data_IF_229298978392
#
_entry.id   IF_229298978392
#
_cell.length_a   1.000
_cell.length_b   1.000
_cell.length_c   1.000
_cell.angle_alpha   90.00
_cell.angle_beta   90.00
_cell.angle_gamma   90.00
#
_symmetry.space_group_name_H-M   'P 1'
#
loop_
_entity.id
_entity.type
_entity.pdbx_description
1 polymer ?
#
# COMPACT_ATOMS: atom_id res chain seq x y z
N UNK A 1 82.40 -23.15 17.20
CA UNK A 1 81.79 -24.17 15.94
C UNK A 1 80.79 -24.42 15.78
N UNK A 2 80.72 -24.26 14.32
CA UNK A 2 79.06 -24.02 13.45
C UNK A 2 79.27 -25.38 12.58
N UNK A 3 78.55 -26.24 13.13
CA UNK A 3 77.75 -27.79 12.28
C UNK A 3 76.80 -27.55 11.32
N UNK A 4 77.09 -27.82 10.12
CA UNK A 4 75.92 -27.36 8.99
C UNK A 4 75.48 -28.53 8.89
N UNK A 5 73.82 -28.24 9.06
CA UNK A 5 72.34 -29.09 8.95
C UNK A 5 72.15 -29.26 7.37
N UNK A 6 72.72 -30.63 7.07
CA UNK A 6 72.57 -30.98 6.08
C UNK A 6 71.18 -31.45 6.04
N UNK A 7 70.22 -31.38 5.66
CA UNK A 7 69.02 -32.21 5.06
C UNK A 7 69.07 -33.30 4.51
N UNK A 8 68.76 -34.97 4.59
CA UNK A 8 68.29 -35.72 3.99
C UNK A 8 67.91 -35.73 2.65
N UNK A 9 68.14 -35.84 1.61
CA UNK A 9 67.61 -35.97 0.17
C UNK A 9 66.88 -37.14 -0.41
N UNK A 10 66.02 -37.54 0.27
CA UNK A 10 65.59 -38.89 0.54
C UNK A 10 64.09 -37.88 -1.20
N UNK A 11 64.07 -38.99 -2.27
CA UNK A 11 62.58 -38.32 -3.14
C UNK A 11 61.45 -38.39 -3.02
N UNK A 12 60.90 -39.52 -2.08
CA UNK A 12 59.98 -39.52 -1.20
C UNK A 12 59.42 -38.48 -0.33
N UNK A 13 60.10 -37.78 0.54
CA UNK A 13 60.52 -36.81 1.50
C UNK A 13 59.44 -35.52 0.81
N UNK A 14 60.16 -35.47 -0.52
CA UNK A 14 59.90 -34.07 -1.31
C UNK A 14 58.20 -34.44 -2.72
N UNK A 15 58.48 -35.87 -2.64
CA UNK A 15 56.42 -35.89 -3.52
C UNK A 15 55.56 -35.98 -1.97
N UNK A 16 55.83 -36.44 -1.06
CA UNK A 16 54.71 -36.01 0.34
C UNK A 16 54.42 -34.84 0.25
N UNK A 17 55.76 -33.96 0.61
CA UNK A 17 55.23 -32.59 0.75
C UNK A 17 54.83 -31.91 -0.16
N UNK A 18 54.80 -32.32 -1.47
CA UNK A 18 54.11 -31.38 -2.91
C UNK A 18 52.59 -31.96 -3.28
N UNK A 19 52.63 -33.29 -2.86
CA UNK A 19 51.16 -33.69 -2.86
C UNK A 19 50.01 -33.12 -1.71
N UNK A 20 50.80 -32.75 -0.42
CA UNK A 20 50.60 -32.33 0.88
C UNK A 20 49.54 -30.18 0.77
N UNK A 21 50.68 -29.72 -0.18
CA UNK A 21 50.71 -28.66 -0.42
C UNK A 21 49.34 -28.60 -1.59
N UNK A 22 49.41 -29.05 -2.50
CA UNK A 22 48.19 -29.30 -3.53
C UNK A 22 46.81 -30.10 -3.16
N UNK A 23 46.79 -30.35 -1.85
CA UNK A 23 45.82 -30.73 -1.47
C UNK A 23 45.17 -29.75 -0.45
N UNK A 24 46.22 -28.86 0.13
CA UNK A 24 45.42 -27.79 0.98
C UNK A 24 45.12 -26.42 0.08
N UNK A 25 46.11 -26.21 -1.17
CA UNK A 25 45.49 -25.80 -2.02
C UNK A 25 43.61 -25.94 -2.75
N UNK A 26 43.61 -26.70 -2.62
CA UNK A 26 42.38 -27.53 -3.20
C UNK A 26 41.40 -27.32 -2.22
N UNK A 27 41.21 -27.14 -1.03
CA UNK A 27 40.68 -26.84 0.26
C UNK A 27 39.98 -25.42 0.07
N UNK A 28 40.95 -24.46 -0.14
CA UNK A 28 40.52 -23.25 -0.27
C UNK A 28 40.21 -22.46 -1.57
N UNK A 29 39.47 -23.48 -2.37
CA UNK A 29 38.93 -22.91 -3.63
C UNK A 29 37.37 -23.32 -3.57
N UNK A 30 36.62 -23.81 -2.00
CA UNK A 30 35.54 -24.52 -2.03
C UNK A 30 34.45 -23.32 -0.78
N UNK A 31 34.58 -22.28 -1.30
CA UNK A 31 33.74 -21.22 -0.92
C UNK A 31 33.27 -20.30 -2.35
N UNK A 32 32.82 -21.54 -3.48
CA UNK A 32 31.88 -21.03 -4.15
C UNK A 32 30.41 -20.64 -3.27
N UNK A 33 30.71 -19.08 -2.97
CA UNK A 33 29.40 -18.31 -2.83
C UNK A 33 28.25 -18.95 -4.11
N UNK A 34 27.36 -19.79 -4.22
CA UNK A 34 26.10 -19.90 -4.70
C UNK A 34 25.50 -18.63 -5.05
N UNK A 35 24.83 -18.38 -5.90
CA UNK A 35 23.90 -16.63 -5.85
C UNK A 35 23.41 -16.69 -4.89
N UNK A 36 23.70 -15.74 -3.74
CA UNK A 36 22.67 -15.42 -2.62
C UNK A 36 21.39 -14.53 -3.12
N UNK A 37 20.59 -15.46 -2.96
CA UNK A 37 19.30 -15.07 -3.60
C UNK A 37 18.70 -14.00 -2.08
N UNK A 38 18.79 -12.63 -2.72
CA UNK A 38 18.37 -11.91 -1.13
C UNK A 38 17.03 -11.99 -0.52
N UNK A 39 16.86 -11.99 0.25
CA UNK A 39 15.72 -11.95 1.34
C UNK A 39 14.50 -11.69 0.70
N UNK A 40 13.26 -11.89 0.88
CA UNK A 40 12.07 -11.97 0.29
C UNK A 40 12.03 -10.14 -0.09
N UNK A 41 11.89 -9.99 1.06
CA UNK A 41 11.48 -8.06 0.98
C UNK A 41 12.81 -7.16 -0.02
N UNK A 42 14.05 -7.76 0.06
CA UNK A 42 15.26 -7.18 -0.75
C UNK A 42 14.97 -7.37 -2.38
N UNK A 43 13.75 -8.57 -2.64
CA UNK A 43 14.06 -8.79 -3.99
C UNK A 43 13.71 -7.64 -4.86
N UNK A 44 14.54 -7.44 -6.03
CA UNK A 44 14.20 -6.59 -6.76
C UNK A 44 13.23 -5.94 -7.65
N UNK A 45 13.18 -5.14 -8.31
CA UNK A 45 11.59 -5.49 -9.45
C UNK A 45 11.99 -5.51 -10.22
N UNK A 46 11.15 -6.78 -10.80
CA UNK A 46 11.41 -7.13 -12.22
C UNK A 46 11.44 -5.94 -13.54
N UNK A 47 12.64 -6.86 -14.85
CA UNK A 47 12.70 -6.07 -15.73
C UNK A 47 11.52 -5.61 -16.48
N UNK A 48 9.76 -6.67 -16.49
CA UNK A 48 8.93 -6.43 -17.06
C UNK A 48 8.32 -5.02 -16.16
N UNK A 49 8.60 -4.91 -14.69
CA UNK A 49 8.27 -3.84 -14.02
C UNK A 49 8.94 -2.32 -14.22
N UNK A 50 10.05 -2.75 -14.23
CA UNK A 50 11.01 -1.29 -14.76
C UNK A 50 10.78 -0.97 -16.29
N UNK A 51 10.61 -1.68 -17.06
CA UNK A 51 10.20 -1.22 -18.38
C UNK A 51 8.84 -0.70 -18.44
N UNK A 52 8.06 -1.28 -17.92
CA UNK A 52 6.77 -0.43 -17.70
C UNK A 52 6.55 0.80 -16.66
N UNK A 53 7.44 1.18 -16.09
CA UNK A 53 7.68 2.19 -15.23
C UNK A 53 8.00 3.00 -16.21
N UNK A 54 9.17 3.21 -17.02
CA UNK A 54 9.77 3.89 -17.56
C UNK A 54 8.91 4.68 -19.14
N UNK A 55 8.09 3.48 -19.51
CA UNK A 55 6.80 3.43 -20.39
C UNK A 55 5.83 4.67 -19.95
N UNK A 56 5.83 4.43 -18.82
CA UNK A 56 4.88 5.78 -17.91
C UNK A 56 5.42 7.26 -17.25
N UNK A 57 6.88 7.34 -17.62
CA UNK A 57 7.61 8.06 -17.19
C UNK A 57 8.05 8.20 -15.79
N UNK A 58 7.56 7.15 -14.94
CA UNK A 58 8.24 7.26 -13.63
C UNK A 58 9.10 6.37 -13.56
N UNK A 59 10.19 6.32 -12.67
CA UNK A 59 11.10 6.03 -12.29
C UNK A 59 10.93 4.78 -10.58
N UNK A 60 12.12 3.91 -10.31
CA UNK A 60 10.82 3.06 -9.28
C UNK A 60 11.48 4.01 -8.20
N UNK A 61 11.94 4.67 -8.08
CA UNK A 61 12.14 5.97 -7.04
C UNK A 61 11.34 7.22 -6.65
N UNK A 62 10.53 7.22 -7.45
CA UNK A 62 9.45 8.31 -7.47
C UNK A 62 8.75 7.76 -6.16
N UNK A 63 8.14 8.99 -5.93
CA UNK A 63 7.38 8.97 -4.98
C UNK A 63 5.74 8.53 -5.47
N UNK A 64 5.19 7.34 -4.29
CA UNK A 64 4.19 6.58 -4.14
C UNK A 64 3.23 6.63 -3.36
N UNK A 65 1.76 6.20 -3.99
CA UNK A 65 1.17 6.39 -3.04
C UNK A 65 -0.19 5.33 -3.37
N UNK A 66 -0.60 4.17 -2.19
CA UNK A 66 -1.85 3.28 -2.46
C UNK A 66 -3.33 4.05 -2.49
N UNK A 67 -4.18 3.37 -3.63
CA UNK A 67 -5.76 3.29 -3.04
C UNK A 67 -6.12 2.48 -3.15
N UNK A 68 -6.96 1.78 -2.22
CA UNK A 68 -7.83 0.29 -1.87
C UNK A 68 -9.79 0.84 -2.62
N UNK A 69 -9.79 0.07 -3.38
CA UNK A 69 -11.57 -0.36 -3.43
C UNK A 69 -12.20 -1.45 -3.21
N UNK A 70 -13.02 -1.59 -1.65
CA UNK A 70 -13.51 -2.61 -1.52
C UNK A 70 -14.21 -2.98 -2.29
N UNK A 71 -15.36 -2.75 -2.64
CA UNK A 71 -16.57 -3.15 -3.71
C UNK A 71 -15.62 -4.18 -4.84
N UNK A 72 -14.51 -2.84 -5.84
CA UNK A 72 -14.15 -3.85 -6.76
C UNK A 72 -13.05 -4.81 -6.40
N UNK A 73 -12.79 -4.84 -5.49
CA UNK A 73 -11.63 -6.02 -4.71
C UNK A 73 -10.57 -5.46 -5.89
N UNK A 74 -10.34 -4.20 -4.95
CA UNK A 74 -8.90 -3.50 -6.61
C UNK A 74 -7.77 -2.77 -5.15
N UNK A 75 -6.52 -2.59 -5.53
CA UNK A 75 -5.58 -1.90 -4.86
C UNK A 75 -5.26 -1.03 -5.99
N UNK A 76 -5.07 -0.09 -6.35
CA UNK A 76 -4.08 0.81 -7.14
C UNK A 76 -2.84 1.24 -6.39
N UNK A 77 -1.98 1.04 -7.12
CA UNK A 77 -0.60 1.41 -7.16
C UNK A 77 -0.58 3.18 -8.26
N UNK A 78 0.32 4.46 -7.34
CA UNK A 78 0.20 5.80 -8.36
C UNK A 78 1.63 5.87 -7.45
N UNK A 79 2.43 6.55 -8.67
CA UNK A 79 3.71 6.96 -8.63
C UNK A 79 3.67 8.18 -9.19
N UNK A 80 4.78 8.99 -9.14
CA UNK A 80 4.58 10.43 -9.29
C UNK A 80 5.35 10.58 -10.88
N UNK A 81 5.05 11.14 -11.80
CA UNK A 81 5.55 10.82 -13.15
C UNK A 81 6.24 12.10 -13.44
N UNK A 82 6.82 12.64 -14.66
CA UNK A 82 7.90 13.79 -14.47
C UNK A 82 7.19 14.94 -14.65
N UNK A 83 5.99 15.40 -14.26
CA UNK A 83 5.19 15.73 -14.10
C UNK A 83 4.84 16.56 -12.74
N UNK A 84 5.63 15.61 -11.51
CA UNK A 84 5.09 16.04 -10.50
C UNK A 84 3.59 15.59 -10.20
N UNK A 85 3.35 14.62 -10.81
CA UNK A 85 1.70 14.13 -10.21
C UNK A 85 1.68 12.58 -10.25
N UNK A 86 0.43 12.48 -9.35
CA UNK A 86 0.45 10.84 -9.21
C UNK A 86 0.03 10.63 -10.73
N UNK A 87 0.67 9.49 -11.32
CA UNK A 87 -0.52 8.72 -12.33
C UNK A 87 -0.39 7.35 -11.98
N UNK A 88 -1.40 6.64 -12.72
CA UNK A 88 -1.46 5.23 -12.19
C UNK A 88 -0.93 4.38 -13.03
N UNK A 89 -0.04 3.77 -11.94
CA UNK A 89 1.18 2.96 -12.44
C UNK A 89 0.34 1.58 -13.04
N UNK A 90 -0.57 0.87 -11.64
CA UNK A 90 -0.50 -0.78 -11.31
C UNK A 90 -2.03 -0.54 -10.84
N UNK A 91 -3.01 -1.36 -11.34
CA UNK A 91 -4.27 -1.70 -10.17
C UNK A 91 -3.72 -3.53 -10.05
N UNK A 92 -3.93 -4.27 -8.80
CA UNK A 92 -3.56 -5.24 -8.80
C UNK A 92 -5.25 -5.63 -8.02
N UNK A 93 -5.87 -7.07 -8.31
CA UNK A 93 -7.11 -7.49 -7.70
C UNK A 93 -6.47 -7.90 -6.41
N UNK A 94 -7.44 -7.39 -5.25
CA UNK A 94 -7.37 -8.31 -4.21
C UNK A 94 -7.61 -9.64 -4.26
N UNK A 95 -7.23 -9.89 -3.58
CA UNK A 95 -7.37 -11.80 -3.62
C UNK A 95 -8.65 -12.00 -2.64
N UNK A 96 -8.68 -10.86 -1.15
CA UNK A 96 -9.74 -11.20 -0.18
C UNK A 96 -9.88 -10.40 0.51
N UNK A 97 -10.87 -9.42 0.99
CA UNK A 97 -10.81 -8.38 2.09
C UNK A 97 -12.16 -8.82 3.04
N UNK A 98 -11.99 -8.66 4.08
CA UNK A 98 -12.88 -8.88 5.05
C UNK A 98 -14.10 -7.66 5.89
N UNK A 99 -14.81 -8.26 5.97
CA UNK A 99 -15.86 -7.48 6.48
C UNK A 99 -17.06 -7.10 5.65
N UNK A 100 -17.66 -5.84 5.98
CA UNK A 100 -18.43 -5.24 4.57
C UNK A 100 -17.68 -3.73 4.65
N UNK A 101 -18.81 -3.04 2.90
CA UNK A 101 -18.77 -1.41 2.89
C UNK A 101 -18.95 -0.97 4.06
N UNK A 102 -17.88 -0.55 4.62
CA UNK A 102 -18.57 0.99 5.63
C UNK A 102 -16.79 0.63 6.73
N UNK A 103 -16.98 1.87 7.37
CA UNK A 103 -15.76 1.95 8.13
C UNK A 103 -15.58 0.49 8.96
N UNK A 104 -14.39 0.42 9.88
CA UNK A 104 -13.86 -0.29 11.01
C UNK A 104 -14.43 0.94 12.21
N UNK A 105 -15.11 -0.60 13.12
CA UNK A 105 -15.50 0.43 14.22
C UNK A 105 -14.59 -0.15 15.59
N UNK A 106 -14.68 -1.46 15.61
CA UNK A 106 -14.25 -2.24 16.87
C UNK A 106 -12.82 -3.14 16.67
N UNK A 107 -12.36 -3.55 17.71
CA UNK A 107 -11.58 -5.31 17.52
C UNK A 107 -12.57 -6.19 17.74
N UNK A 108 -12.02 -6.81 16.69
CA UNK A 108 -12.70 -8.05 16.66
C UNK A 108 -14.02 -8.19 15.69
N UNK A 109 -14.16 -6.98 14.82
CA UNK A 109 -15.34 -6.76 14.05
C UNK A 109 -14.90 -7.73 12.57
N UNK A 110 -13.85 -7.75 12.53
CA UNK A 110 -12.92 -8.58 10.89
C UNK A 110 -13.44 -7.62 9.66
N UNK A 111 -13.35 -6.38 10.10
CA UNK A 111 -13.90 -5.35 9.00
C UNK A 111 -12.61 -4.78 8.37
N UNK A 112 -12.33 -4.54 7.46
CA UNK A 112 -11.27 -4.02 6.63
C UNK A 112 -11.61 -2.40 7.02
N UNK A 113 -10.45 -1.87 7.06
CA UNK A 113 -10.47 0.10 7.39
C UNK A 113 -10.72 0.85 6.32
N UNK A 114 -11.52 1.58 6.31
CA UNK A 114 -11.82 2.49 5.45
C UNK A 114 -11.60 4.26 5.40
N UNK A 115 -10.92 4.76 4.95
CA UNK A 115 -10.20 6.35 5.28
C UNK A 115 -8.92 6.49 4.67
N UNK A 116 -8.35 7.35 5.29
CA UNK A 116 -7.03 7.88 5.33
C UNK A 116 -5.59 7.85 6.20
N UNK A 117 -4.75 6.90 5.78
CA UNK A 117 -3.24 6.34 6.65
C UNK A 117 -2.22 6.86 5.67
N UNK A 118 -1.11 6.96 7.34
CA UNK A 118 0.07 7.51 6.66
C UNK A 118 0.83 6.41 6.49
N UNK A 119 1.14 5.75 5.60
CA UNK A 119 2.31 4.55 5.43
C UNK A 119 3.46 5.31 5.82
N UNK A 120 5.01 5.15 6.59
CA UNK A 120 6.16 5.29 7.16
C UNK A 120 7.19 3.97 7.14
N UNK A 121 8.41 3.71 7.09
CA UNK A 121 9.17 2.69 6.67
C UNK A 121 8.98 1.64 8.21
N UNK A 122 8.47 2.41 9.02
CA UNK A 122 8.49 1.58 10.31
C UNK A 122 6.98 0.98 10.17
N UNK A 123 6.45 0.93 9.29
CA UNK A 123 4.72 -0.31 9.17
C UNK A 123 5.06 -0.93 7.86
N UNK A 124 6.66 -1.03 7.39
CA UNK A 124 6.46 -2.41 6.77
C UNK A 124 7.36 -3.62 7.24
N UNK A 125 6.43 -4.35 7.18
CA UNK A 125 7.09 -5.92 8.02
C UNK A 125 7.59 -6.78 6.79
N UNK A 126 8.98 -7.12 7.00
CA UNK A 126 9.41 -7.77 6.07
C UNK A 126 9.54 -9.20 6.79
N UNK A 127 8.89 -9.27 7.78
CA UNK A 127 8.97 -10.87 8.43
C UNK A 127 7.62 -11.52 9.12
N UNK A 128 6.86 -10.49 7.82
CA UNK A 128 5.17 -11.37 7.85
C UNK A 128 4.75 -12.52 8.00
N UNK A 129 4.15 -13.16 8.99
CA UNK A 129 3.80 -14.80 8.71
C UNK A 129 2.76 -15.19 7.14
N UNK A 130 2.38 -13.63 6.92
CA UNK A 130 1.64 -14.00 5.96
C UNK A 130 2.51 -13.24 4.82
N UNK A 131 3.55 -14.07 4.49
CA UNK A 131 4.86 -13.18 3.14
C UNK A 131 5.44 -11.90 4.11
N UNK A 132 5.02 -11.27 3.15
CA UNK A 132 5.53 -9.46 3.45
C UNK A 132 3.86 -9.02 3.78
N UNK A 133 3.81 -8.03 4.35
CA UNK A 133 3.13 -7.16 5.20
C UNK A 133 3.20 -5.44 4.80
N UNK A 134 2.09 -4.69 4.78
CA UNK A 134 2.36 -3.41 5.10
C UNK A 134 0.87 -2.73 6.45
N UNK A 135 1.60 -2.78 7.18
CA UNK A 135 0.64 -2.13 7.94
C UNK A 135 -0.25 -0.87 7.76
N UNK A 136 -1.36 -1.04 7.90
CA UNK A 136 -2.69 0.55 7.04
C UNK A 136 -1.97 1.72 8.29
N UNK A 137 -1.64 1.41 9.63
CA UNK A 137 -1.43 2.46 10.82
C UNK A 137 -3.34 2.76 11.83
N UNK A 138 -3.76 2.11 11.24
CA UNK A 138 -4.81 2.26 11.47
C UNK A 138 -5.28 1.64 13.50
N UNK A 139 -5.70 2.15 14.09
CA UNK A 139 -6.14 3.57 14.24
C UNK A 139 -5.35 5.02 14.09
N UNK A 140 -6.15 5.51 12.66
CA UNK A 140 -5.54 6.72 13.18
C UNK A 140 -5.77 7.72 13.88
N UNK A 141 -5.57 8.99 13.69
CA UNK A 141 -6.08 10.21 14.53
C UNK A 141 -7.73 10.33 14.63
N UNK A 142 -8.19 10.12 13.61
CA UNK A 142 -9.28 10.20 13.22
C UNK A 142 -10.21 9.30 13.62
N UNK A 143 -9.91 7.89 13.74
CA UNK A 143 -9.95 6.69 14.42
C UNK A 143 -10.63 6.82 15.43
N UNK A 144 -9.17 7.26 16.01
CA UNK A 144 -9.28 7.15 17.50
C UNK A 144 -10.43 8.61 18.13
N UNK A 145 -10.51 9.36 17.71
CA UNK A 145 -11.56 10.36 17.83
C UNK A 145 -12.90 10.29 17.94
N UNK A 146 -13.13 9.11 17.17
CA UNK A 146 -14.81 8.49 17.10
C UNK A 146 -14.26 7.08 17.97
N UNK A 147 -13.52 6.70 18.55
CA UNK A 147 -13.67 5.33 19.65
C UNK A 147 -13.05 4.37 18.90
N UNK A 148 -12.41 4.11 17.83
CA UNK A 148 -12.69 3.40 16.44
C UNK A 148 -11.26 2.25 17.45
N UNK A 149 -11.46 1.37 17.33
CA UNK A 149 -10.76 -0.08 18.35
C UNK A 149 -9.95 -0.86 17.12
N UNK A 150 -8.81 -1.34 17.17
CA UNK A 150 -8.03 -2.60 16.47
C UNK A 150 -6.74 -2.03 16.38
N UNK A 151 -6.43 -3.51 15.99
CA UNK A 151 -4.67 -3.14 15.63
C UNK A 151 -4.57 -3.97 14.35
N UNK A 152 -3.11 -4.54 13.76
CA UNK A 152 -2.58 -5.02 12.61
C UNK A 152 -3.46 -5.62 11.60
N UNK A 153 -4.15 -4.11 11.50
CA UNK A 153 -4.27 -4.50 9.83
C UNK A 153 -3.67 -3.72 8.71
N UNK A 154 -4.06 -4.81 8.01
CA UNK A 154 -2.41 -4.60 7.11
C UNK A 154 -2.83 -5.06 5.32
N UNK A 155 -2.32 -4.76 4.61
CA UNK A 155 -1.98 -5.09 3.46
C UNK A 155 -1.16 -6.07 3.19
N UNK A 156 -0.85 -7.44 2.86
CA UNK A 156 -0.38 -8.75 3.02
C UNK A 156 -0.52 -9.75 2.15
N UNK A 157 0.68 -10.60 1.83
CA UNK A 157 0.40 -11.94 1.00
C UNK A 157 -0.65 -13.22 1.44
N UNK A 158 -0.37 -14.14 0.73
CA UNK A 158 -0.95 -15.56 1.82
C UNK A 158 -2.75 -15.60 1.58
N UNK A 159 -2.96 -14.76 0.70
CA UNK A 159 -4.34 -14.57 -0.01
C UNK A 159 -5.48 -14.93 1.10
N UNK A 160 -5.17 -14.92 1.89
CA UNK A 160 -6.53 -15.26 3.19
C UNK A 160 -6.81 -13.83 4.38
N UNK A 161 -7.55 -13.25 3.99
CA UNK A 161 -7.72 -11.94 5.36
C UNK A 161 -8.71 -12.60 6.55
N UNK A 162 -8.77 -12.17 7.76
CA UNK A 162 -9.52 -11.60 8.76
C UNK A 162 -9.88 -10.43 9.27
N UNK A 163 -10.05 -9.51 8.57
CA UNK A 163 -10.02 -7.94 8.81
C UNK A 163 -8.80 -6.93 8.04
N UNK A 164 -8.29 -7.53 6.97
CA UNK A 164 -7.48 -7.28 6.06
C UNK A 164 -7.41 -7.10 4.70
N UNK A 165 -6.25 -6.59 3.94
CA UNK A 165 -6.33 -6.91 2.64
C UNK A 165 -5.49 -7.61 2.10
N UNK A 166 -5.83 -9.17 1.51
CA UNK A 166 -4.95 -10.28 1.02
C UNK A 166 -4.57 -9.92 0.07
N UNK A 167 -3.66 -10.17 -0.19
CA UNK A 167 -2.28 -10.26 -2.13
C UNK A 167 -2.35 -11.24 -2.16
N UNK A 168 -1.90 -11.56 -3.29
CA UNK A 168 -1.18 -13.13 -3.99
C UNK A 168 0.53 -12.31 -3.35
N UNK A 169 1.42 -13.65 -3.07
CA UNK A 169 2.57 -13.35 -3.08
C UNK A 169 3.09 -12.70 -3.54
N UNK A 170 2.91 -12.77 -4.66
CA UNK A 170 3.70 -11.91 -6.01
C UNK A 170 4.06 -10.45 -6.04
N UNK A 171 2.04 -10.45 -5.59
CA UNK A 171 1.44 -8.94 -5.67
C UNK A 171 2.16 -8.30 -4.73
N UNK A 172 1.95 -8.87 -3.63
CA UNK A 172 2.73 -8.28 -2.06
C UNK A 172 4.16 -7.88 -2.24
N UNK A 173 4.80 -8.76 -3.19
CA UNK A 173 6.18 -8.69 -3.62
C UNK A 173 6.82 -7.82 -4.15
N UNK A 174 5.70 -7.64 -5.44
CA UNK A 174 5.92 -6.14 -6.44
C UNK A 174 5.36 -4.52 -5.48
N UNK A 175 4.39 -4.41 -4.67
CA UNK A 175 3.80 -3.86 -4.39
C UNK A 175 4.86 -2.94 -3.10
N UNK A 176 5.45 -4.26 -2.11
CA UNK A 176 6.51 -4.25 -1.03
C UNK A 176 7.74 -3.02 -1.87
N UNK A 177 8.00 -3.64 -2.94
CA UNK A 177 9.36 -3.23 -3.56
C UNK A 177 9.28 -2.11 -4.23
N UNK A 178 8.27 -1.42 -4.61
CA UNK A 178 7.52 -0.19 -5.06
C UNK A 178 7.54 0.78 -4.06
N UNK A 179 7.06 0.43 -2.72
CA UNK A 179 7.23 1.39 -1.77
C UNK A 179 8.63 1.46 -0.85
N UNK A 180 9.29 -0.01 -0.65
CA UNK A 180 10.71 0.08 -0.47
C UNK A 180 11.33 1.09 -1.37
N UNK A 181 11.28 0.89 -2.83
CA UNK A 181 12.37 1.80 -3.63
C UNK A 181 11.75 3.48 -3.53
N UNK A 182 10.68 3.89 -3.48
CA UNK A 182 10.55 5.04 -2.59
C UNK A 182 10.96 5.28 -1.46
N UNK A 183 10.51 4.71 -0.64
CA UNK A 183 11.29 5.11 0.50
C UNK A 183 12.97 5.38 0.75
N UNK A 184 13.52 4.22 0.07
CA UNK A 184 14.96 4.41 -0.25
C UNK A 184 16.05 5.56 -0.95
N UNK A 185 15.09 6.34 -1.48
CA UNK A 185 14.57 7.61 -2.30
C UNK A 185 14.60 8.54 -1.40
N UNK A 186 14.35 8.73 -0.48
CA UNK A 186 14.07 9.85 0.55
C UNK A 186 12.28 10.24 0.97
N UNK A 187 11.24 9.55 0.43
CA UNK A 187 9.98 9.55 0.40
C UNK A 187 9.93 8.92 2.40
N UNK A 188 9.53 10.30 3.07
CA UNK A 188 9.24 9.70 4.34
C UNK A 188 8.21 9.19 4.87
N UNK A 189 7.19 9.20 4.12
CA UNK A 189 5.71 8.50 4.05
C UNK A 189 4.87 8.52 2.84
N UNK A 190 4.17 8.03 2.47
CA UNK A 190 3.16 8.07 1.61
C UNK A 190 1.72 7.76 2.10
N UNK A 191 0.52 7.98 1.71
CA UNK A 191 -1.02 7.89 1.67
C UNK A 191 -1.52 6.42 1.03
N UNK A 192 -2.25 5.76 2.29
CA UNK A 192 -3.17 5.04 1.70
C UNK A 192 -4.56 5.78 1.96
N UNK A 193 -5.17 5.45 0.88
CA UNK A 193 -6.63 6.29 0.42
C UNK A 193 -7.28 4.79 0.68
N UNK A 194 -8.09 4.25 1.61
CA UNK A 194 -9.45 3.26 1.45
C UNK A 194 -10.53 3.48 1.45
N UNK A 195 -11.32 3.47 0.18
CA UNK A 195 -12.79 3.30 0.09
C UNK A 195 -13.36 2.20 -0.16
N UNK A 196 -14.54 2.45 0.20
CA UNK A 196 -15.85 1.55 0.30
C UNK A 196 -15.93 0.79 -1.22
N UNK A 197 -15.56 2.14 -2.73
CA UNK A 197 -16.12 1.59 -3.55
C UNK A 197 -15.52 3.23 -4.61
N UNK A 198 -15.17 2.70 -5.84
CA UNK A 198 -15.14 4.22 -6.41
C UNK A 198 -15.75 4.77 -6.19
N UNK A 199 -15.72 6.20 -5.79
CA UNK A 199 -16.74 7.22 -5.37
C UNK A 199 -16.99 7.77 -6.53
N UNK A 200 -17.52 7.10 -7.56
CA UNK A 200 -18.08 8.03 -8.98
C UNK A 200 -19.88 8.26 -8.82
N UNK A 201 -20.31 9.18 -9.80
CA UNK A 201 -21.56 9.19 -9.65
C UNK A 201 -22.58 7.91 -9.48
N UNK A 202 -22.00 6.69 -10.16
CA UNK A 202 -23.15 5.43 -10.55
C UNK A 202 -23.44 5.19 -8.78
N UNK A 203 -21.96 4.85 -8.65
CA UNK A 203 -21.63 3.93 -7.24
C UNK A 203 -22.61 4.78 -5.84
N UNK A 204 -22.26 6.43 -5.91
CA UNK A 204 -22.98 7.06 -5.02
C UNK A 204 -24.50 6.95 -4.83
N UNK A 205 -25.13 7.11 -6.14
CA UNK A 205 -26.27 7.48 -6.47
C UNK A 205 -26.87 5.39 -6.04
N UNK A 206 -26.15 4.06 -6.12
CA UNK A 206 -26.30 3.06 -5.83
C UNK A 206 -26.28 2.22 -4.21
N UNK A 207 -25.65 3.13 -3.74
CA UNK A 207 -25.61 3.29 -2.35
C UNK A 207 -25.94 4.51 -1.49
N UNK A 208 -26.86 5.09 -1.86
CA UNK A 208 -27.46 6.67 -1.60
C UNK A 208 -28.10 5.54 -0.29
N UNK A 209 -29.00 4.62 -0.25
CA UNK A 209 -29.68 4.32 1.21
C UNK A 209 -28.33 3.81 2.35
N UNK A 210 -27.41 3.61 1.98
CA UNK A 210 -26.36 2.96 3.24
C UNK A 210 -26.31 3.68 4.36
N UNK A 211 -26.53 3.20 5.37
CA UNK A 211 -26.05 4.25 7.00
C UNK A 211 -24.82 4.95 7.05
N UNK A 212 -23.57 4.41 6.13
CA UNK A 212 -22.56 4.78 6.27
C UNK A 212 -22.42 5.91 5.00
N UNK A 213 -23.70 6.45 4.72
CA UNK A 213 -23.24 7.72 3.42
C UNK A 213 -22.35 8.60 4.14
N UNK A 214 -23.08 9.40 5.46
CA UNK A 214 -22.17 10.45 6.35
C UNK A 214 -20.82 10.37 6.05
N UNK A 215 -20.62 9.17 6.30
CA UNK A 215 -18.75 8.88 6.69
C UNK A 215 -18.36 8.98 5.35
N UNK A 216 -19.42 8.25 4.32
CA UNK A 216 -18.70 7.99 2.52
C UNK A 216 -18.78 9.19 2.10
N UNK A 217 -19.30 10.40 1.98
CA UNK A 217 -19.52 11.56 1.79
C UNK A 217 -18.53 12.35 2.18
N UNK A 218 -17.98 12.42 3.72
CA UNK A 218 -16.73 12.74 4.17
C UNK A 218 -15.60 12.67 3.15
N UNK A 219 -15.13 11.10 3.24
CA UNK A 219 -13.93 10.65 2.71
C UNK A 219 -14.33 11.30 1.22
N UNK A 220 -15.56 11.60 0.39
CA UNK A 220 -15.19 11.52 -0.84
C UNK A 220 -14.65 13.26 -1.28
N UNK A 221 -14.46 13.92 -0.30
CA UNK A 221 -13.75 14.98 0.11
C UNK A 221 -12.57 14.95 -0.40
N UNK A 222 -11.79 13.80 0.34
CA UNK A 222 -10.38 13.75 -0.14
C UNK A 222 -10.27 12.67 -1.51
N UNK A 223 -11.13 12.19 -2.03
CA UNK A 223 -10.98 11.22 -2.77
C UNK A 223 -11.78 12.55 -4.59
N UNK A 224 -12.26 13.30 -3.93
CA UNK A 224 -12.43 14.35 -5.12
C UNK A 224 -10.99 15.46 -5.88
N UNK A 225 -10.59 15.92 -4.60
CA UNK A 225 -9.35 16.75 -4.53
C UNK A 225 -7.96 15.53 -5.46
N UNK A 226 -8.08 14.45 -4.42
CA UNK A 226 -7.01 13.58 -5.47
C UNK A 226 -7.58 13.53 -6.78
N UNK A 227 -8.51 13.51 -7.14
CA UNK A 227 -9.66 13.19 -9.20
C UNK A 227 -8.99 14.33 -9.88
N UNK A 228 -9.01 15.76 -8.77
CA UNK A 228 -8.74 16.86 -9.56
C UNK A 228 -7.45 17.45 -9.55
N UNK A 229 -6.58 17.08 -8.69
CA UNK A 229 -5.30 17.95 -8.56
C UNK A 229 -3.94 16.46 -9.15
N UNK A 230 -4.33 15.30 -8.53
CA UNK A 230 -3.50 14.41 -9.05
C UNK A 230 -2.39 14.20 -7.94
N UNK A 231 -2.81 15.17 -6.79
CA UNK A 231 -1.60 15.17 -5.50
C UNK A 231 -2.15 14.43 -4.56
N UNK A 232 -1.40 14.10 -3.50
CA UNK A 232 -1.40 13.74 -1.88
C UNK A 232 -2.51 14.85 -1.43
N UNK A 233 -3.60 14.90 -0.73
CA UNK A 233 -4.18 16.00 -0.02
C UNK A 233 -3.43 15.90 1.12
N UNK A 234 -2.94 16.93 1.63
CA UNK A 234 -2.57 16.81 3.10
C UNK A 234 -4.01 16.45 3.95
N UNK A 235 -3.92 15.95 4.83
CA UNK A 235 -5.68 15.05 5.84
C UNK A 235 -5.26 15.55 7.18
N UNK A 236 -6.57 16.15 7.83
CA UNK A 236 -5.66 16.48 9.12
C UNK A 236 -7.30 16.29 9.87
N UNK A 237 -7.50 16.05 11.31
CA UNK A 237 -8.81 15.83 11.81
C UNK A 237 -9.17 17.19 12.53
N UNK A 238 -10.44 17.37 12.90
CA UNK A 238 -10.91 17.88 14.30
C UNK A 238 -12.39 17.89 14.59
N UNK A 239 -13.01 18.02 15.66
CA UNK A 239 -14.41 17.93 15.52
C UNK A 239 -14.81 16.38 15.07
N UNK A 240 -13.99 15.43 15.39
CA UNK A 240 -14.22 13.79 14.72
C UNK A 240 -14.42 14.03 13.10
N UNK A 241 -14.06 14.83 12.81
CA UNK A 241 -14.13 15.11 11.26
C UNK A 241 -12.81 15.03 10.31
N UNK A 242 -12.39 14.23 8.70
CA UNK A 242 -11.13 14.65 8.53
C UNK A 242 -11.28 16.42 7.49
N UNK A 243 -10.50 16.69 8.00
CA UNK A 243 -10.20 17.97 6.69
C UNK A 243 -9.59 17.52 5.77
N UNK A 244 -9.63 18.26 5.00
CA UNK A 244 -8.00 18.37 3.57
C UNK A 244 -8.44 19.63 3.15
N UNK A 245 -6.22 19.40 3.55
CA UNK A 245 -5.45 20.70 2.10
C UNK A 245 -5.43 22.43 3.30
N UNK A 246 -5.81 21.70 4.86
CA UNK A 246 -5.84 23.08 5.23
C UNK A 246 -4.92 23.51 5.47
N UNK A 247 -5.01 25.06 5.65
CA UNK A 247 -3.74 25.90 5.07
C UNK A 247 -3.52 26.97 6.73
N UNK A 248 -3.19 26.36 7.93
CA UNK A 248 -3.15 27.14 9.07
C UNK A 248 -1.62 27.23 9.94
N UNK A 249 -1.13 27.60 10.89
CA UNK A 249 0.06 27.72 11.80
C UNK A 249 -0.49 26.87 13.07
N UNK A 250 -1.84 26.57 13.29
CA UNK A 250 -2.82 25.79 14.37
C UNK A 250 -2.31 24.52 14.35
N UNK A 251 -2.45 24.06 15.41
CA UNK A 251 -2.48 22.71 15.33
C UNK A 251 -3.86 21.82 15.81
N UNK A 252 -4.25 21.11 14.38
CA UNK A 252 -5.37 20.44 15.18
C UNK A 252 -5.30 19.12 15.79
N UNK A 253 -6.44 19.19 16.22
CA UNK A 253 -6.56 17.98 17.41
C UNK A 253 -8.12 17.62 17.61
N UNK A 254 -7.79 16.03 17.02
CA UNK A 254 -9.13 15.39 16.79
C UNK A 254 -10.14 15.60 17.20
N UNK A 255 -10.63 15.51 18.40
CA UNK A 255 -11.64 15.67 19.06
C UNK A 255 -12.26 16.99 19.71
N UNK A 256 -11.14 18.10 19.15
CA UNK A 256 -11.50 19.29 19.76
C UNK A 256 -12.19 20.27 18.10
N UNK A 257 -12.46 21.49 18.66
CA UNK A 257 -13.06 22.70 17.83
C UNK A 257 -12.06 22.78 16.69
N UNK A 258 -12.46 23.30 15.50
CA UNK A 258 -11.29 23.06 14.54
C UNK A 258 -10.66 24.71 14.63
N UNK A 259 -9.24 24.92 14.24
CA UNK A 259 -8.75 26.16 14.47
C UNK A 259 -8.99 26.68 12.69
N UNK A 260 -9.55 27.93 13.37
CA UNK A 260 -9.31 28.21 11.71
C UNK A 260 -8.62 28.42 10.60
N UNK A 261 -8.82 28.36 9.28
CA UNK A 261 -7.85 27.60 8.51
C UNK A 261 -8.57 28.01 7.21
N UNK A 262 -7.80 28.26 5.98
CA UNK A 262 -8.00 27.99 4.96
C UNK A 262 -7.83 27.36 3.71
N UNK A 263 -8.50 27.40 2.61
CA UNK A 263 -8.13 25.67 1.65
C UNK A 263 -7.56 26.82 0.53
N UNK A 264 -6.60 25.91 -0.54
CA UNK A 264 -6.29 27.05 -1.38
C UNK A 264 -7.28 27.37 -2.43
N UNK A 265 -7.50 28.47 -3.17
CA UNK A 265 -8.76 28.53 -3.57
C UNK A 265 -9.00 27.59 -5.14
N UNK A 266 -7.64 27.68 -5.27
CA UNK A 266 -7.55 26.56 -7.00
C UNK A 266 -8.40 25.35 -6.77
N UNK A 267 -7.83 24.57 -5.47
CA UNK A 267 -8.30 23.45 -5.15
C UNK A 267 -9.34 23.59 -4.99
N UNK A 268 -10.06 24.38 -4.17
CA UNK A 268 -11.46 24.42 -3.45
C UNK A 268 -12.22 24.86 -5.01
N UNK A 269 -12.22 25.29 -5.01
CA UNK A 269 -12.94 25.31 -6.85
C UNK A 269 -13.07 24.61 -7.71
N UNK A 270 -11.85 23.70 -8.14
CA UNK A 270 -11.87 22.89 -8.76
C UNK A 270 -12.53 21.86 -7.66
N UNK A 271 -12.68 21.22 -6.49
CA UNK A 271 -13.83 20.24 -6.19
C UNK A 271 -14.96 20.54 -6.28
N UNK A 272 -15.53 22.07 -5.91
CA UNK A 272 -16.59 22.36 -5.83
C UNK A 272 -17.26 22.22 -7.34
N UNK A 273 -16.83 22.30 -8.29
CA UNK A 273 -17.24 22.33 -9.64
C UNK A 273 -17.38 20.79 -9.81
N UNK A 274 -16.50 20.09 -9.48
CA UNK A 274 -16.75 18.38 -9.78
C UNK A 274 -17.40 18.02 -9.05
N UNK A 275 -18.05 18.47 -7.45
CA UNK A 275 -18.99 17.85 -6.74
C UNK A 275 -20.45 18.44 -7.45
N UNK A 276 -20.30 19.54 -7.67
CA UNK A 276 -21.71 20.05 -8.77
C UNK A 276 -21.83 19.28 -9.61
N UNK A 277 -21.21 18.83 -10.64
CA UNK A 277 -20.82 17.77 -11.80
C UNK A 277 -21.86 16.37 -11.20
N UNK A 278 -21.17 16.30 -10.29
CA UNK A 278 -21.56 14.71 -9.65
C UNK A 278 -22.74 14.45 -8.89
N UNK A 279 -23.08 15.76 -8.23
CA UNK A 279 -24.65 15.83 -7.98
C UNK A 279 -25.42 15.86 -8.64
N UNK A 280 -24.95 16.33 -9.84
CA UNK A 280 -26.39 16.74 -10.85
C UNK A 280 -26.47 15.12 -11.95
N UNK A 281 -25.68 14.70 -12.21
CA UNK A 281 -25.59 13.35 -12.33
C UNK A 281 -26.00 12.34 -11.23
N UNK A 282 -26.09 12.48 -10.40
CA UNK A 282 -26.23 11.50 -9.35
C UNK A 282 -28.15 11.55 -9.14
N UNK A 283 -28.29 13.09 -8.71
CA UNK A 283 -29.50 12.91 -9.37
C UNK A 283 -30.36 12.45 -10.37
N UNK A 284 -29.92 12.44 -11.38
CA UNK A 284 -29.97 12.24 -12.72
C UNK A 284 -30.41 10.65 -12.55
N UNK A 285 -29.04 10.13 -12.45
CA UNK A 285 -29.26 8.50 -12.51
C UNK A 285 -30.45 7.21 -11.41
N UNK A 286 -30.56 8.47 -10.37
CA UNK A 286 -31.97 8.55 -9.15
C UNK A 286 -32.89 8.58 -9.83
N UNK A 287 -33.22 9.91 -10.70
CA UNK A 287 -34.63 9.79 -11.50
C UNK A 287 -34.72 8.70 -12.54
N UNK A 288 -33.59 8.44 -13.42
CA UNK A 288 -33.87 7.13 -13.99
C UNK A 288 -34.08 5.80 -13.39
N UNK A 289 -34.27 5.98 -11.82
CA UNK A 289 -35.02 4.49 -11.33
C UNK A 289 -33.73 3.61 -11.70
N UNK A 290 -32.31 3.74 -11.03
CA UNK A 290 -31.14 3.10 -10.93
C UNK A 290 -31.07 2.68 -9.46
N UNK A 291 -31.35 1.36 -9.63
CA UNK A 291 -31.95 0.16 -8.50
C UNK A 291 -30.74 0.78 -7.43
N UNK A 292 -31.35 0.82 -6.18
CA UNK A 292 -29.85 0.68 -4.50
C UNK A 292 -28.93 -0.72 -5.00
N UNK A 293 -28.03 -0.57 -4.29
CA UNK A 293 -26.89 -1.84 -4.58
C UNK A 293 -27.97 -2.05 -2.85
N UNK A 294 -27.84 -3.79 -2.87
CA UNK A 294 -28.36 -4.80 -2.19
C UNK A 294 -27.40 -4.29 -0.74
N UNK A 295 -27.79 -4.73 0.33
CA UNK A 295 -27.17 -4.29 1.60
C UNK A 295 -26.97 -6.32 1.60
N UNK A 296 -25.46 -5.86 1.84
CA UNK A 296 -24.58 -7.12 2.14
C UNK A 296 -24.51 -7.02 3.64
N UNK A 297 -25.17 -8.58 3.99
CA UNK A 297 -25.20 -8.72 5.16
C UNK A 297 -24.39 -10.00 5.53
N UNK A 298 -22.78 -10.52 5.01
CA UNK A 298 -22.10 -11.38 5.07
C UNK A 298 -21.17 -10.37 5.75
N UNK A 299 -19.69 -11.06 6.98
CA UNK A 299 -18.57 -10.70 7.32
C UNK A 299 -17.31 -11.55 5.92
N UNK A 300 -17.41 -11.91 5.34
CA UNK A 300 -16.58 -12.63 4.61
C UNK A 300 -15.94 -11.68 3.51
N UNK A 301 -16.68 -10.13 3.34
CA UNK A 301 -15.78 -9.39 2.64
C UNK A 301 -16.14 -9.79 0.89
N UNK A 302 -15.08 -9.47 0.25
CA UNK A 302 -15.01 -9.03 -1.15
C UNK A 302 -13.54 -10.26 -1.86
N UNK A 303 -14.00 -11.13 -2.81
CA UNK A 303 -12.60 -11.37 -3.55
C UNK A 303 -13.28 -11.00 -5.10
N UNK A 304 -11.99 -10.27 -5.39
CA UNK A 304 -11.89 -10.21 -6.93
C UNK A 304 -12.03 -11.09 -7.99
N UNK A 305 -13.14 -10.75 -8.72
CA UNK A 305 -13.25 -11.67 -10.05
C UNK A 305 -12.53 -12.46 -10.62
N UNK A 306 -11.54 -11.86 -11.07
CA UNK A 306 -10.11 -12.58 -11.38
C UNK A 306 -9.71 -13.92 -10.66
N UNK A 307 -9.80 -13.72 -9.29
CA UNK A 307 -9.68 -15.47 -8.71
C UNK A 307 -10.87 -16.04 -8.08
N UNK A 308 -11.80 -15.71 -8.85
CA UNK A 308 -12.93 -16.43 -8.59
C UNK A 308 -13.28 -17.20 -10.13
N UNK A 309 -12.66 -16.97 -11.10
CA UNK A 309 -12.80 -17.73 -12.56
C UNK A 309 -11.36 -18.84 -12.56
N UNK A 310 -10.30 -18.63 -11.38
CA UNK A 310 -9.15 -19.42 -11.13
C UNK A 310 -9.73 -20.79 -10.48
N UNK A 311 -10.46 -20.60 -9.86
CA UNK A 311 -11.24 -21.83 -8.79
C UNK A 311 -11.93 -23.09 -9.72
N UNK A 312 -11.95 -22.50 -10.95
CA UNK A 312 -13.27 -23.36 -11.37
C UNK A 312 -12.22 -24.17 -12.52
#
# INVERSE_FOLDING_TARGET
MRYPFTLPSHPLLRALLASALLAAAATLAGCGGGPVTPARHMQPLSEQTLAELKAKNMEKESPILLRIFKEEAELEVWKQDDSGRFALFRTYPICRWSGQLGPKIKTGDRQAPEGFYTITPGLMNPNSSQYLAINTGFPNAYDRANGRTGSFLMIHGGCSSAGCYAMTDEQMAEIYALAREAFFAGQTSFQLQAYPFRMTPLNMARHRNSPNMAFWDMIKQGYDRFEVTHLEPRVEACEKRYVFDPETTDAFRPAERCPAYSVPEHIAAAVREKQRRDDVEIADLINRGIPPAPTTTGVDGGVNPAFLAAAK
#
